data_IF_966845188467
#
_entry.id   IF_966845188467
#
_cell.length_a   1.000
_cell.length_b   1.000
_cell.length_c   1.000
_cell.angle_alpha   90.00
_cell.angle_beta   90.00
_cell.angle_gamma   90.00
#
_symmetry.space_group_name_H-M   'P 1'
#
loop_
_entity.id
_entity.type
_entity.pdbx_description
1 polymer ?
#
# COMPACT_ATOMS: atom_id res chain seq x y z
N UNK A 1 25.24 -0.26 -8.73
CA UNK A 1 24.14 0.39 -9.44
C UNK A 1 23.87 1.57 -9.19
N UNK A 2 23.71 2.33 -10.20
CA UNK A 2 24.45 3.98 -9.77
C UNK A 2 23.48 4.46 -8.96
N UNK A 3 23.69 5.83 -8.20
CA UNK A 3 22.82 6.80 -7.47
C UNK A 3 22.66 7.84 -8.09
N UNK A 4 22.14 7.81 -9.92
CA UNK A 4 21.92 8.29 -10.90
C UNK A 4 20.29 8.04 -10.78
N UNK A 5 19.63 7.37 -10.62
CA UNK A 5 18.50 7.12 -10.40
C UNK A 5 17.74 8.04 -9.33
N UNK A 6 18.04 7.94 -8.13
CA UNK A 6 17.25 9.16 -7.02
C UNK A 6 17.54 10.33 -7.89
N UNK A 7 17.64 11.31 -8.60
CA UNK A 7 17.87 12.99 -8.84
C UNK A 7 16.89 12.48 -10.31
N UNK A 8 16.06 11.62 -10.58
CA UNK A 8 15.08 12.03 -11.87
C UNK A 8 13.60 11.51 -11.36
N UNK A 9 13.69 10.97 -9.86
CA UNK A 9 12.04 10.80 -9.57
C UNK A 9 11.19 12.62 -9.15
N UNK A 10 10.91 13.10 -10.72
CA UNK A 10 10.20 13.72 -11.21
C UNK A 10 9.60 14.19 -11.73
N UNK A 11 9.53 12.95 -12.79
CA UNK A 11 8.08 12.57 -13.69
C UNK A 11 7.65 11.54 -13.79
N UNK A 12 6.28 11.00 -14.43
CA UNK A 12 5.49 10.41 -14.05
C UNK A 12 5.55 8.72 -14.33
N UNK A 13 6.91 8.80 -15.41
CA UNK A 13 7.49 7.10 -15.71
C UNK A 13 8.72 6.93 -14.47
N UNK A 14 9.49 7.62 -14.04
CA UNK A 14 10.53 7.40 -13.13
C UNK A 14 9.98 6.92 -11.76
N UNK A 15 8.73 8.25 -11.16
CA UNK A 15 7.85 7.09 -9.97
C UNK A 15 7.28 6.08 -10.27
N UNK A 16 6.60 5.85 -11.41
CA UNK A 16 5.80 4.63 -12.33
C UNK A 16 7.19 3.48 -12.10
N UNK A 17 8.30 3.80 -12.14
CA UNK A 17 9.23 2.45 -12.15
C UNK A 17 10.05 2.44 -10.27
N UNK A 18 9.44 3.36 -9.44
CA UNK A 18 9.92 3.50 -8.22
C UNK A 18 8.75 2.83 -7.32
N UNK A 19 7.69 2.61 -7.97
CA UNK A 19 6.11 2.29 -7.00
C UNK A 19 6.33 1.24 -6.31
N UNK A 20 7.17 -0.40 -7.05
CA UNK A 20 7.27 -1.22 -6.08
C UNK A 20 8.15 -1.14 -5.07
N UNK A 21 9.03 -0.76 -5.30
CA UNK A 21 10.46 -0.48 -4.28
C UNK A 21 10.08 0.50 -3.26
N UNK A 22 8.73 1.27 -3.78
CA UNK A 22 7.69 2.12 -2.67
C UNK A 22 6.51 1.20 -1.68
N UNK A 23 5.77 0.31 -2.22
CA UNK A 23 4.70 -0.41 -1.89
C UNK A 23 5.98 -1.78 -0.77
N UNK A 24 6.92 -2.15 -1.62
CA UNK A 24 7.57 -3.15 -0.29
C UNK A 24 8.59 -2.32 0.73
N UNK A 25 8.65 -1.06 0.33
CA UNK A 25 9.68 -0.16 1.66
C UNK A 25 10.84 -0.57 1.22
N UNK A 26 11.38 -0.65 0.46
CA UNK A 26 12.61 -0.74 -0.42
C UNK A 26 13.26 0.70 -0.81
N UNK A 27 12.35 1.57 -0.99
CA UNK A 27 12.77 3.11 -0.89
C UNK A 27 14.44 3.28 0.27
N UNK A 28 14.82 3.88 -0.35
CA UNK A 28 15.49 5.38 0.37
C UNK A 28 14.98 6.28 1.54
N UNK A 29 15.03 7.04 1.98
CA UNK A 29 13.95 8.03 2.87
C UNK A 29 13.83 9.25 1.96
N UNK A 30 14.83 9.41 0.88
CA UNK A 30 14.65 10.56 -0.43
C UNK A 30 13.93 9.93 -1.63
N UNK A 31 14.04 8.82 -1.79
CA UNK A 31 13.01 8.18 -2.88
C UNK A 31 11.91 8.40 -2.17
N UNK A 32 11.52 7.52 -1.16
CA UNK A 32 10.34 7.48 -0.26
C UNK A 32 9.07 9.09 0.00
N UNK A 33 10.53 10.15 0.36
CA UNK A 33 10.06 11.54 0.20
C UNK A 33 9.18 12.42 -1.04
N UNK A 34 9.84 11.39 -2.03
CA UNK A 34 10.14 12.05 -3.32
C UNK A 34 8.54 11.01 -4.16
N UNK A 35 8.54 10.15 -3.89
CA UNK A 35 7.39 9.27 -4.64
C UNK A 35 6.00 9.77 -3.95
N UNK A 36 6.28 9.92 -2.27
CA UNK A 36 4.84 10.02 -1.54
C UNK A 36 4.58 11.81 -2.19
N UNK A 37 5.55 12.83 -2.33
CA UNK A 37 4.88 13.94 -2.70
C UNK A 37 4.89 13.79 -4.41
N UNK A 38 4.99 13.13 -5.01
CA UNK A 38 4.69 12.98 -6.44
C UNK A 38 3.05 12.41 -6.24
N UNK A 39 2.79 11.18 -5.84
CA UNK A 39 1.62 10.77 -5.16
C UNK A 39 0.28 11.52 -4.58
N UNK A 40 0.62 12.75 -4.19
CA UNK A 40 -0.16 13.67 -3.72
C UNK A 40 -0.77 14.35 -4.83
N UNK A 41 0.20 14.90 -5.88
CA UNK A 41 -0.11 15.74 -6.86
C UNK A 41 -0.92 15.22 -8.20
N UNK A 42 0.15 13.98 -8.38
CA UNK A 42 -0.25 13.44 -9.50
C UNK A 42 -1.59 12.12 -9.70
N UNK A 43 -2.58 12.24 -9.99
CA UNK A 43 -3.64 11.17 -10.17
C UNK A 43 -3.37 10.31 -10.67
N UNK A 44 -2.86 10.45 -11.64
CA UNK A 44 -2.17 8.94 -12.33
C UNK A 44 -1.85 8.20 -12.03
N UNK A 45 -0.27 8.57 -11.13
CA UNK A 45 0.63 8.17 -10.87
C UNK A 45 -0.13 7.51 -9.20
N UNK A 46 -1.31 7.99 -8.32
CA UNK A 46 -1.76 7.47 -7.18
C UNK A 46 -2.52 6.44 -8.00
N UNK A 47 -3.19 6.14 -8.98
CA UNK A 47 -4.03 4.84 -9.92
C UNK A 47 -3.20 4.20 -9.96
N UNK A 48 -1.85 4.40 -10.45
CA UNK A 48 -1.07 3.22 -10.63
C UNK A 48 -0.94 2.71 -9.89
N UNK A 49 -0.38 3.27 -8.57
CA UNK A 49 0.12 2.88 -7.17
C UNK A 49 -0.87 1.81 -6.56
N UNK A 50 -2.17 2.78 -6.55
CA UNK A 50 -3.47 1.79 -6.04
C UNK A 50 -3.49 0.68 -6.84
N UNK A 51 -3.50 0.47 -8.17
CA UNK A 51 -3.63 -0.84 -8.34
C UNK A 51 -2.41 -1.67 -8.93
N UNK A 52 -1.33 -1.66 -8.30
CA UNK A 52 -0.45 -2.13 -7.83
C UNK A 52 -0.22 -2.60 -6.73
N UNK A 53 -0.72 -1.88 -5.67
CA UNK A 53 -1.16 -2.70 -4.32
C UNK A 53 -1.89 -3.22 -4.74
N UNK A 54 -3.02 -3.45 -5.10
CA UNK A 54 -3.83 -3.93 -5.05
C UNK A 54 -3.59 -5.55 -5.82
N UNK A 55 -2.84 -5.35 -6.67
CA UNK A 55 -2.72 -6.69 -7.58
C UNK A 55 -1.46 -7.09 -6.08
N UNK A 56 -0.45 -6.56 -5.48
CA UNK A 56 0.32 -6.98 -4.35
C UNK A 56 -0.82 -8.11 -3.29
N UNK A 57 -1.65 -7.11 -2.86
CA UNK A 57 -2.62 -7.97 -1.87
C UNK A 57 -3.42 -9.14 -2.37
N UNK A 58 -3.60 -9.23 -3.71
CA UNK A 58 -4.60 -10.52 -4.65
C UNK A 58 -3.17 -11.34 -4.34
N UNK A 59 -2.00 -11.05 -4.47
CA UNK A 59 -0.74 -12.16 -4.47
C UNK A 59 -1.07 -12.65 -3.13
N UNK A 60 -0.23 -11.85 -2.20
CA UNK A 60 -0.47 -12.40 -0.95
C UNK A 60 -1.26 -13.50 -0.45
N UNK A 61 -2.84 -12.66 -0.65
CA UNK A 61 -3.83 -13.52 -0.48
C UNK A 61 -4.37 -14.81 -1.57
N UNK A 62 -3.43 -14.84 -2.25
CA UNK A 62 -3.41 -16.24 -3.79
C UNK A 62 -2.46 -17.32 -1.97
N UNK A 63 -1.17 -16.53 -2.00
CA UNK A 63 0.00 -18.02 -1.88
C UNK A 63 -0.20 -17.69 -0.48
N UNK A 64 -0.74 -16.94 0.57
CA UNK A 64 -1.10 -17.64 1.79
C UNK A 64 -2.33 -18.42 2.22
N UNK A 65 -2.91 -18.72 1.01
CA UNK A 65 -4.32 -19.72 1.01
C UNK A 65 -5.61 -18.72 1.95
N UNK A 66 -5.64 -18.03 2.19
CA UNK A 66 -6.29 -16.83 3.21
C UNK A 66 -7.28 -16.42 1.94
N UNK A 67 -8.42 -17.39 1.62
CA UNK A 67 -8.88 -17.13 0.74
C UNK A 67 -10.11 -15.75 1.55
N UNK A 68 -10.44 -14.85 1.38
CA UNK A 68 -10.72 -13.61 2.03
C UNK A 68 -12.50 -13.92 2.57
N UNK A 69 -12.88 -15.12 2.41
CA UNK A 69 -13.73 -15.73 3.12
C UNK A 69 -13.60 -16.22 4.61
N UNK A 70 -12.81 -16.91 4.55
CA UNK A 70 -11.94 -17.21 5.75
C UNK A 70 -11.87 -16.58 7.10
N UNK A 71 -10.87 -15.34 6.69
CA UNK A 71 -11.05 -14.14 7.05
C UNK A 71 -11.93 -13.56 7.62
N UNK A 72 -12.82 -13.75 6.80
CA UNK A 72 -14.04 -12.75 7.32
C UNK A 72 -14.85 -13.60 7.96
N UNK A 73 -15.41 -14.95 7.87
CA UNK A 73 -15.62 -15.80 8.95
C UNK A 73 -14.89 -15.70 10.16
N UNK A 74 -13.60 -15.70 10.58
CA UNK A 74 -13.34 -15.63 11.67
C UNK A 74 -13.10 -14.28 12.36
N UNK A 75 -13.37 -12.96 11.49
CA UNK A 75 -13.85 -12.10 12.41
C UNK A 75 -15.05 -12.00 12.71
N UNK A 76 -16.34 -12.47 11.91
CA UNK A 76 -17.41 -12.46 11.95
C UNK A 76 -17.47 -13.59 13.62
N UNK A 77 -16.49 -14.54 13.82
CA UNK A 77 -16.82 -15.54 14.79
C UNK A 77 -15.99 -14.78 16.02
N UNK A 78 -15.15 -14.21 15.49
CA UNK A 78 -14.41 -12.99 16.86
C UNK A 78 -15.51 -11.89 17.37
N UNK A 79 -16.25 -11.07 16.60
CA UNK A 79 -17.11 -10.35 16.40
C UNK A 79 -18.39 -10.42 17.26
N UNK A 80 -19.13 -12.28 17.43
CA UNK A 80 -19.54 -12.46 18.38
C UNK A 80 -19.19 -12.77 19.96
N UNK A 81 -18.10 -13.16 19.97
CA UNK A 81 -17.62 -13.48 21.17
C UNK A 81 -17.19 -11.52 22.12
N UNK A 82 -16.38 -10.69 21.08
CA UNK A 82 -16.05 -9.64 21.56
C UNK A 82 -17.15 -8.81 22.50
N UNK A 83 -17.14 -8.18 23.74
CA UNK A 83 -17.98 -7.73 24.12
C UNK A 83 -18.16 -6.07 22.98
N UNK A 84 -19.19 -5.23 23.49
CA UNK A 84 -20.31 -4.14 22.48
C UNK A 84 -18.75 -2.78 22.95
N UNK A 85 -17.93 -2.86 21.99
CA UNK A 85 -16.99 -1.52 22.22
C UNK A 85 -17.88 -0.41 22.70
N UNK A 86 -17.46 0.26 23.71
CA UNK A 86 -18.17 1.08 24.58
C UNK A 86 -17.74 2.13 23.19
N UNK A 87 -18.59 3.07 22.94
CA UNK A 87 -18.43 4.51 21.87
C UNK A 87 -17.49 5.59 22.54
N UNK A 88 -16.34 5.17 21.81
CA UNK A 88 -15.07 6.60 22.29
C UNK A 88 -15.64 7.90 22.20
N UNK A 89 -15.80 8.74 23.37
CA UNK A 89 -16.21 9.70 23.21
C UNK A 89 -15.42 10.67 22.20
N UNK A 90 -16.41 11.03 21.54
CA UNK A 90 -15.66 12.32 20.59
C UNK A 90 -15.24 13.49 21.29
N UNK A 91 -14.03 13.92 21.34
CA UNK A 91 -13.21 15.20 21.90
C UNK A 91 -12.79 15.96 20.75
#
# INVERSE_FOLDING_TARGET
MSADSLFSLQSCPTIVEALPRFLDGECGPVEESRVAQHLELCSRCRLEHNRLAQDWLQTISAVNGVQSSDAQRLVMALGDQLPPQSPIPAS
#
